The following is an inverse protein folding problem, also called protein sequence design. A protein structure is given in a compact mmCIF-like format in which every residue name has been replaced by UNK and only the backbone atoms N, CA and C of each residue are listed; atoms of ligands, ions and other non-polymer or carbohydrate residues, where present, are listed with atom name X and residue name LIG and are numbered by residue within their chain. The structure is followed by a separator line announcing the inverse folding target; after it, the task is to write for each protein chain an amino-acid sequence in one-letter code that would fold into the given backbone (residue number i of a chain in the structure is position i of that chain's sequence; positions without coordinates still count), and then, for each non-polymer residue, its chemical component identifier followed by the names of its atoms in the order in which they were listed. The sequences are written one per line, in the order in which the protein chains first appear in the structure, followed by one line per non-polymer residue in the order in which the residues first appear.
data_IF_584867319090
#
_entry.id   IF_584867319090
#
_cell.length_a   1.000
_cell.length_b   1.000
_cell.length_c   1.000
_cell.angle_alpha   90.00
_cell.angle_beta   90.00
_cell.angle_gamma   90.00
#
_symmetry.space_group_name_H-M   'P 1'
#
loop_
_entity.id
_entity.type
_entity.pdbx_description
1 polymer ?
#
# COMPACT_ATOMS: atom_id res chain seq x y z
N UNK A 1 0.47 -5.94 -2.77
CA UNK A 1 -0.58 -6.77 -2.11
C UNK A 1 0.06 -7.96 -1.11
N UNK A 2 -0.68 -8.46 -0.46
CA UNK A 2 -0.06 -9.95 0.54
C UNK A 2 0.46 -10.96 -0.28
N UNK A 3 -0.03 -11.49 -1.81
CA UNK A 3 0.21 -11.95 -2.65
C UNK A 3 1.37 -11.61 -3.08
N UNK A 4 1.50 -10.66 -3.51
CA UNK A 4 2.70 -10.12 -3.98
C UNK A 4 4.48 -10.45 -2.84
N UNK A 5 4.36 -10.67 -1.91
CA UNK A 5 5.22 -10.58 -0.99
C UNK A 5 4.95 -12.34 -0.16
N UNK A 6 4.24 -13.26 -0.40
CA UNK A 6 3.93 -14.76 -0.09
C UNK A 6 4.82 -15.57 0.64
N UNK A 7 6.21 -15.36 -0.13
CA UNK A 7 7.49 -16.40 0.19
C UNK A 7 8.41 -15.46 -0.61
N UNK A 8 10.05 -16.54 0.09
CA UNK A 8 11.24 -15.95 -0.27
C UNK A 8 11.26 -15.34 -1.47
N UNK A 9 10.96 -16.41 -2.77
CA UNK A 9 10.74 -15.61 -4.55
C UNK A 9 10.31 -14.98 -4.46
N UNK A 10 8.93 -14.35 -4.27
CA UNK A 10 8.30 -13.32 -4.58
C UNK A 10 8.88 -12.11 -4.06
N UNK A 11 9.32 -12.38 -2.91
CA UNK A 11 10.39 -11.09 -1.71
C UNK A 11 11.23 -10.56 -2.79
N UNK A 12 12.05 -11.55 -3.08
CA UNK A 12 13.39 -11.34 -4.18
C UNK A 12 12.64 -10.43 -5.64
N UNK A 13 12.18 -11.17 -6.04
CA UNK A 13 11.47 -10.70 -6.83
C UNK A 13 10.75 -8.96 -6.93
N UNK A 14 10.00 -8.39 -5.81
CA UNK A 14 10.02 -7.21 -5.70
C UNK A 14 10.83 -6.30 -5.29
N UNK A 15 12.24 -7.22 -4.37
CA UNK A 15 13.22 -6.15 -3.67
C UNK A 15 14.24 -5.84 -5.14
N UNK A 16 14.50 -6.69 -6.32
CA UNK A 16 15.35 -6.56 -7.17
C UNK A 16 14.59 -5.33 -8.04
N UNK A 17 13.11 -5.10 -7.77
CA UNK A 17 12.36 -4.16 -9.22
C UNK A 17 12.76 -3.01 -8.53
N UNK A 18 12.33 -3.06 -6.97
CA UNK A 18 12.46 -1.72 -6.00
C UNK A 18 14.26 -0.99 -6.17
N UNK A 19 15.44 -2.09 -6.32
CA UNK A 19 16.44 -1.68 -6.80
C UNK A 19 16.81 -1.27 -8.14
N UNK A 20 16.19 -2.06 -8.94
CA UNK A 20 15.98 -1.06 -10.49
C UNK A 20 15.62 0.11 -10.24
N UNK A 21 14.58 0.70 -9.68
CA UNK A 21 14.05 1.98 -9.61
C UNK A 21 14.92 2.91 -8.60
N UNK A 22 15.58 2.65 -7.54
CA UNK A 22 16.68 3.13 -6.50
C UNK A 22 18.08 3.31 -7.90
N UNK A 23 18.53 2.43 -8.78
CA UNK A 23 19.97 2.47 -9.57
C UNK A 23 19.64 3.51 -10.33
N UNK A 24 18.35 4.42 -10.97
CA UNK A 24 18.24 4.69 -11.74
C UNK A 24 18.31 6.18 -10.89
N UNK A 25 18.58 6.16 -9.68
CA UNK A 25 18.84 7.52 -9.01
C UNK A 25 17.63 8.28 -8.31
N UNK A 26 16.74 7.63 -8.58
CA UNK A 26 14.77 7.73 -7.94
C UNK A 26 15.40 7.28 -6.65
N UNK A 27 14.29 8.15 -5.08
CA UNK A 27 14.00 7.85 -4.23
C UNK A 27 12.91 7.17 -4.06
N UNK A 28 12.79 5.97 -3.56
CA UNK A 28 12.43 4.54 -3.78
C UNK A 28 11.54 4.07 -2.05
N UNK A 29 10.52 4.45 -1.79
CA UNK A 29 9.24 4.34 -0.62
C UNK A 29 8.76 2.73 -0.66
N UNK A 30 8.39 1.54 -0.10
CA UNK A 30 7.78 0.73 -0.58
C UNK A 30 6.71 0.86 0.56
N UNK A 31 5.63 0.65 0.05
CA UNK A 31 4.30 -0.33 1.46
C UNK A 31 4.07 -1.06 1.55
N UNK A 32 4.62 -2.35 2.22
CA UNK A 32 3.70 -3.62 2.49
C UNK A 32 2.51 -4.13 3.01
N UNK A 33 1.58 -5.28 2.24
CA UNK A 33 1.05 -6.08 3.14
C UNK A 33 1.69 -7.35 3.58
N UNK A 34 1.03 -7.53 5.14
CA UNK A 34 1.11 -9.17 5.62
C UNK A 34 1.73 -10.05 4.24
N UNK A 35 2.05 -11.12 4.57
CA UNK A 35 2.79 -12.33 3.81
C UNK A 35 1.34 -13.21 3.49
N UNK A 36 1.04 -13.14 2.08
CA UNK A 36 0.10 -14.42 1.49
C UNK A 36 -1.03 -14.42 2.47
N UNK A 37 -1.71 -15.65 3.47
CA UNK A 37 -2.51 -15.86 4.05
C UNK A 37 -2.27 -15.68 5.96
N UNK A 38 -1.60 -14.70 5.98
CA UNK A 38 -0.30 -14.53 7.24
C UNK A 38 -1.93 -13.87 8.44
N UNK A 39 -2.12 -13.28 7.52
CA UNK A 39 -3.72 -12.04 8.80
C UNK A 39 -4.70 -13.12 9.01
N UNK A 40 -5.19 -13.76 8.25
CA UNK A 40 -6.05 -14.93 8.32
C UNK A 40 -5.96 -16.04 9.37
N UNK A 41 -4.10 -16.51 9.12
CA UNK A 41 -4.20 -17.60 10.35
C UNK A 41 -4.16 -16.36 11.78
N UNK A 42 -3.92 -15.24 11.81
CA UNK A 42 -3.84 -14.27 13.09
C UNK A 42 -5.26 -14.33 13.24
N UNK A 43 -5.74 -14.38 12.41
CA UNK A 43 -7.56 -14.16 13.09
C UNK A 43 -8.42 -15.23 13.56
N UNK A 44 -7.49 -16.67 13.00
CA UNK A 44 -8.07 -17.97 13.32
C UNK A 44 -7.28 -17.86 14.48
N UNK A 45 -6.01 -18.27 14.34
CA UNK A 45 -5.35 -17.42 16.25
C UNK A 45 -6.13 -16.96 17.91
N UNK A 46 -6.41 -15.90 17.03
CA UNK A 46 -7.49 -15.00 17.99
C UNK A 46 -8.68 -15.77 18.34
N UNK A 47 -9.28 -16.09 17.28
CA UNK A 47 -10.80 -16.63 17.78
C UNK A 47 -10.33 -18.25 18.33
N UNK A 48 -9.59 -18.99 18.61
CA UNK A 48 -9.32 -20.51 19.32
C UNK A 48 -9.03 -19.78 20.09
N UNK A 49 -8.60 -18.42 20.75
CA UNK A 49 -8.16 -18.47 21.98
C UNK A 49 -9.70 -17.56 22.88
N UNK A 50 -10.10 -16.65 21.97
CA UNK A 50 -11.62 -16.11 22.53
C UNK A 50 -12.46 -15.82 21.32
N UNK A 51 -13.59 -16.30 21.44
CA UNK A 51 -14.85 -16.11 20.13
C UNK A 51 -15.27 -15.08 19.41
N UNK A 52 -14.68 -13.90 20.70
CA UNK A 52 -15.16 -12.28 20.13
C UNK A 52 -14.18 -11.48 20.92
N UNK A 53 -13.16 -11.41 19.95
CA UNK A 53 -11.83 -10.94 20.36
C UNK A 53 -12.18 -9.34 20.49
N UNK A 54 -11.88 -8.61 21.63
CA UNK A 54 -11.24 -7.09 21.29
C UNK A 54 -11.05 -6.78 20.42
N UNK A 55 -11.54 -5.57 19.69
CA UNK A 55 -10.99 -5.04 18.22
C UNK A 55 -9.21 -4.37 18.53
N UNK A 56 -9.35 -4.12 19.93
CA UNK A 56 -7.93 -3.56 20.06
C UNK A 56 -6.96 -4.27 20.16
N UNK A 57 -7.14 -5.10 20.74
CA UNK A 57 -6.32 -6.68 20.65
C UNK A 57 -6.03 -6.98 19.57
N UNK A 58 -7.08 -7.30 18.43
CA UNK A 58 -6.90 -8.13 16.82
C UNK A 58 -5.99 -6.96 16.06
N UNK A 59 -6.21 -5.04 16.35
CA UNK A 59 -5.43 -4.67 15.45
C UNK A 59 -3.74 -4.41 16.46
N UNK A 60 -3.83 -4.72 17.45
CA UNK A 60 -2.17 -4.93 18.10
C UNK A 60 -1.68 -6.55 17.05
N UNK A 61 -2.85 -7.46 17.08
CA UNK A 61 -2.17 -8.40 16.56
C UNK A 61 -2.00 -8.46 15.19
N UNK A 62 -2.70 -8.16 14.50
CA UNK A 62 -2.72 -7.56 13.22
C UNK A 62 -1.49 -6.83 12.66
N UNK A 63 -0.83 -6.16 12.99
CA UNK A 63 0.21 -5.70 12.81
C UNK A 63 1.63 -6.30 13.22
N UNK A 64 1.50 -7.42 13.49
CA UNK A 64 2.65 -8.11 13.25
C UNK A 64 2.86 -8.76 11.84
N UNK A 65 2.19 -8.48 11.57
CA UNK A 65 1.70 -9.53 9.58
C UNK A 65 2.89 -8.25 8.88
N UNK A 66 2.61 -7.50 8.74
CA UNK A 66 3.40 -6.41 7.96
C UNK A 66 4.25 -5.77 8.77
N UNK A 67 4.89 -6.01 9.93
CA UNK A 67 6.63 -5.75 10.20
C UNK A 67 7.36 -6.87 10.24
N UNK A 68 6.19 -8.20 10.32
CA UNK A 68 7.10 -8.96 9.24
C UNK A 68 7.88 -8.69 8.04
N UNK A 69 6.48 -8.79 6.82
CA UNK A 69 6.86 -8.51 5.68
C UNK A 69 8.18 -7.44 5.32
N UNK A 70 7.98 -6.12 6.05
CA UNK A 70 8.69 -5.18 5.86
C UNK A 70 10.21 -5.47 6.25
N UNK A 71 10.27 -5.87 7.36
CA UNK A 71 11.67 -6.61 7.90
C UNK A 71 12.66 -7.62 6.80
N UNK A 72 11.63 -8.69 6.62
CA UNK A 72 12.03 -9.49 5.34
C UNK A 72 12.40 -8.40 4.26
N UNK A 73 11.73 -7.79 3.85
CA UNK A 73 12.11 -6.94 2.88
C UNK A 73 13.26 -6.44 2.71
N UNK A 74 13.39 -5.15 4.05
CA UNK A 74 14.43 -4.82 4.36
C UNK A 74 15.78 -5.91 4.12
N UNK A 75 15.99 -6.93 4.86
CA UNK A 75 16.88 -8.29 4.76
C UNK A 75 17.28 -8.44 3.11
N UNK A 76 15.88 -9.00 2.38
CA UNK A 76 16.33 -9.07 1.01
C UNK A 76 17.34 -7.67 0.59
N UNK A 77 16.73 -6.56 0.26
CA UNK A 77 17.81 -5.51 0.08
C UNK A 77 19.04 -6.00 0.29
N UNK A 78 19.02 -5.68 1.86
CA UNK A 78 20.38 -5.56 2.17
C UNK A 78 21.10 -6.68 1.72
N UNK A 79 20.52 -8.21 1.52
CA UNK A 79 22.04 -9.27 0.85
C UNK A 79 21.67 -8.92 -0.73
N UNK A 80 21.22 -8.29 -0.80
CA UNK A 80 20.95 -7.56 -2.79
C UNK A 80 21.91 -6.05 -2.91
N UNK A 81 22.57 -5.88 -1.61
CA UNK A 81 23.85 -5.07 -1.60
C UNK A 81 23.03 -3.86 -1.69
N UNK A 82 21.98 -3.45 -0.95
CA UNK A 82 21.23 -1.73 -1.00
C UNK A 82 20.92 -1.80 -0.52
N UNK A 83 21.30 -0.80 0.69
CA UNK A 83 20.73 -0.33 2.14
C UNK A 83 19.44 0.17 2.25
N UNK A 84 18.54 -0.79 2.70
CA UNK A 84 17.32 -0.43 2.81
C UNK A 84 17.06 -0.12 4.75
N UNK A 85 15.71 0.17 4.78
CA UNK A 85 14.99 0.58 6.41
C UNK A 85 14.13 0.34 6.47
N UNK A 86 13.42 -0.60 6.91
CA UNK A 86 11.70 -0.99 7.74
C UNK A 86 11.48 0.16 8.61
N UNK A 87 10.29 0.89 8.39
CA UNK A 87 9.60 1.41 9.31
C UNK A 87 8.22 1.29 9.85
N UNK A 88 7.09 0.82 10.98
CA UNK A 88 6.49 0.55 11.14
C UNK A 88 5.14 1.93 11.47
N UNK A 89 3.98 2.11 11.62
CA UNK A 89 3.35 3.04 12.20
C UNK A 89 3.71 4.30 12.98
N UNK A 90 4.09 3.60 13.82
CA UNK A 90 5.02 4.70 15.16
C UNK A 90 6.45 5.46 14.41
N UNK A 91 7.00 4.85 13.63
CA UNK A 91 8.26 5.30 13.44
C UNK A 91 7.83 6.51 12.32
N UNK A 92 6.93 6.08 11.51
CA UNK A 92 5.99 7.23 10.89
C UNK A 92 5.33 8.20 10.98
N UNK A 93 4.70 7.98 12.30
CA UNK A 93 3.54 8.84 13.33
C UNK A 93 2.73 9.00 11.99
N UNK A 94 2.10 7.46 11.94
CA UNK A 94 1.06 7.68 11.39
C UNK A 94 -0.33 7.78 11.70
N UNK A 95 -0.79 9.13 12.08
CA UNK A 95 -1.79 9.20 13.16
C UNK A 95 -3.45 9.42 12.39
N UNK A 96 -4.06 8.14 13.24
CA UNK A 96 -5.47 7.88 13.04
C UNK A 96 -6.64 8.07 13.75
N UNK A 97 -7.61 8.03 13.69
CA UNK A 97 -8.75 8.05 14.34
C UNK A 97 -8.70 6.89 15.95
N UNK A 98 -9.24 6.50 16.79
CA UNK A 98 -9.32 5.46 17.75
C UNK A 98 -10.70 4.39 17.16
N UNK A 99 -10.83 4.24 16.02
CA UNK A 99 -11.65 3.36 15.42
C UNK A 99 -10.98 2.39 15.05
N UNK A 100 -10.95 1.50 15.81
CA UNK A 100 -9.87 -0.18 16.07
C UNK A 100 -11.11 -0.91 14.66
N UNK A 101 -10.12 -1.25 13.96
CA UNK A 101 -10.41 -2.13 12.71
C UNK A 101 -11.11 -1.64 11.93
N UNK A 102 -11.19 -0.59 11.68
CA UNK A 102 -11.82 0.58 10.54
C UNK A 102 -11.19 1.74 10.83
N UNK A 103 -9.82 2.38 11.06
CA UNK A 103 -9.55 3.35 11.77
C UNK A 103 -9.05 4.61 10.80
N UNK A 104 -9.74 6.11 10.59
CA UNK A 104 -9.14 7.02 9.21
C UNK A 104 -7.80 7.40 9.76
N UNK A 105 -7.35 7.21 8.72
CA UNK A 105 -5.91 8.61 8.41
C UNK A 105 -6.07 9.75 9.07
N UNK A 106 -5.68 10.47 9.68
CA UNK A 106 -5.15 11.81 10.19
C UNK A 106 -4.35 12.68 9.86
N UNK A 107 -3.29 12.01 10.01
CA UNK A 107 -1.77 13.05 9.78
C UNK A 107 -0.83 11.43 9.85
N UNK A 108 0.24 12.19 8.73
CA UNK A 108 1.34 11.47 8.69
C UNK A 108 2.77 12.36 8.90
N UNK A 109 3.49 11.70 9.54
CA UNK A 109 4.97 12.84 10.00
C UNK A 109 5.68 12.07 8.56
N UNK A 110 6.45 12.78 8.05
CA UNK A 110 6.84 12.15 6.57
C UNK A 110 9.18 12.46 7.35
N UNK A 111 9.03 13.17 8.18
CA UNK A 111 10.21 13.46 8.20
C UNK A 111 11.28 12.62 8.52
N UNK A 112 10.62 11.49 9.09
CA UNK A 112 11.67 9.97 9.30
C UNK A 112 11.81 9.43 7.86
N UNK A 113 10.88 9.21 7.19
CA UNK A 113 10.89 9.10 5.80
C UNK A 113 12.49 9.73 4.69
N UNK A 114 12.02 10.91 4.63
CA UNK A 114 13.11 12.34 4.29
C UNK A 114 14.18 11.99 4.35
N UNK A 115 14.41 11.77 6.08
CA UNK A 115 15.71 11.53 6.55
C UNK A 115 16.39 10.13 6.22
N UNK A 116 15.91 9.15 5.70
CA UNK A 116 16.51 7.99 5.62
C UNK A 116 16.79 7.82 3.84
N UNK A 117 15.51 8.52 3.43
CA UNK A 117 15.73 8.94 2.06
C UNK A 117 17.44 9.87 1.75
N UNK A 118 16.94 10.41 2.12
CA UNK A 118 18.34 11.80 2.30
C UNK A 118 19.75 10.72 2.53
N UNK A 119 19.75 9.74 2.92
CA UNK A 119 20.92 8.93 3.40
C UNK A 119 20.67 7.70 2.57
N UNK A 120 20.51 7.91 1.47
CA UNK A 120 20.10 6.93 0.01
C UNK A 120 19.82 5.55 0.67
N UNK A 121 18.77 5.72 1.54
CA UNK A 121 18.18 4.05 1.70
C UNK A 121 16.93 4.10 0.87
N UNK A 122 16.81 2.80 0.69
CA UNK A 122 15.30 2.48 0.22
C UNK A 122 14.40 2.25 1.58
N UNK A 123 13.33 3.04 1.42
CA UNK A 123 12.38 2.91 3.21
C UNK A 123 11.08 2.04 2.57
N UNK A 124 10.90 0.61 3.55
CA UNK A 124 9.95 0.09 3.14
C UNK A 124 9.58 0.23 4.74
N UNK A 125 7.84 0.60 4.15
CA UNK A 125 6.95 0.86 5.49
C UNK A 125 5.38 0.06 5.66
N UNK A 126 5.28 -0.17 6.90
CA UNK A 126 4.15 -1.13 6.91
C UNK A 126 2.78 -0.29 6.58
N UNK A 127 2.48 -1.48 5.61
CA UNK A 127 0.98 -0.73 5.25
C UNK A 127 0.16 -1.12 5.69
N UNK A 128 -1.61 -0.48 6.50
CA UNK A 128 -2.83 -0.46 6.83
C UNK A 128 -2.59 -0.50 8.21
N UNK A 129 -1.73 -0.20 9.11
CA UNK A 129 -1.63 0.66 10.26
C UNK A 129 -1.56 1.79 10.62
N UNK A 130 -1.79 2.19 11.85
CA UNK A 130 -2.02 3.69 12.14
C UNK A 130 -1.73 3.56 13.74
N UNK A 131 -1.63 4.82 14.68
CA UNK A 131 -1.31 4.85 15.53
C UNK A 131 -2.38 5.93 16.35
N UNK A 132 -3.32 5.83 17.37
CA UNK A 132 -4.39 6.91 17.71
C UNK A 132 -3.75 7.55 18.85
N UNK A 133 -4.60 8.86 19.04
CA UNK A 133 -4.29 9.94 20.64
C UNK A 133 -3.66 8.61 21.86
N UNK A 134 -3.59 7.82 21.90
CA UNK A 134 -3.60 6.76 23.16
C UNK A 134 -2.06 5.87 22.62
N UNK A 135 -1.44 6.37 21.70
CA UNK A 135 -0.35 5.93 21.08
C UNK A 135 -0.71 4.07 21.18
N UNK A 136 -2.22 4.00 20.67
CA UNK A 136 -2.58 2.66 20.65
C UNK A 136 -2.27 1.93 18.79
N UNK A 137 -2.19 0.94 18.71
CA UNK A 137 -2.80 0.14 17.49
C UNK A 137 -3.94 0.63 16.81
N UNK A 138 -3.90 0.88 15.36
CA UNK A 138 -5.04 0.78 15.02
C UNK A 138 -4.56 0.57 13.67
N UNK A 139 -6.09 0.11 12.97
CA UNK A 139 -5.81 -0.83 11.16
C UNK A 139 -6.75 0.17 10.83
N UNK A 140 -6.48 -0.25 9.13
CA UNK A 140 -6.98 1.00 8.40
C UNK A 140 -8.34 0.15 7.40
N UNK A 141 -8.50 -0.90 8.16
CA UNK A 141 -9.58 -1.92 7.37
C UNK A 141 -9.37 -2.40 6.04
N UNK A 142 -10.06 -2.65 4.98
CA UNK A 142 -10.12 -3.12 3.68
C UNK A 142 -9.15 -2.28 2.97
N UNK A 143 -8.55 -2.85 1.76
CA UNK A 143 -7.60 -1.66 0.70
C UNK A 143 -6.81 -0.63 2.09
N UNK A 144 -6.15 -0.85 3.36
CA UNK A 144 -5.70 -0.11 4.18
C UNK A 144 -3.48 0.42 3.74
N UNK A 145 -3.37 -0.46 3.12
CA UNK A 145 -2.32 -0.59 2.57
C UNK A 145 -2.19 0.42 1.10
N UNK A 146 -3.17 0.12 0.65
CA UNK A 146 -2.91 0.86 -0.77
C UNK A 146 -3.55 2.12 -0.43
N UNK A 147 -4.52 2.51 0.29
CA UNK A 147 -4.40 3.99 1.56
C UNK A 147 -3.46 4.34 2.05
N UNK A 148 -2.80 3.31 2.56
CA UNK A 148 -0.94 3.90 3.49
C UNK A 148 -0.47 4.66 2.26
N UNK A 149 -0.10 3.46 0.99
CA UNK A 149 0.94 4.45 -0.26
C UNK A 149 0.40 5.35 -0.69
N UNK A 150 -1.09 5.50 -0.78
CA UNK A 150 -1.70 7.12 -1.40
C UNK A 150 -0.98 8.20 -0.11
N UNK A 151 -1.29 8.08 0.87
CA UNK A 151 -1.30 8.91 1.69
C UNK A 151 0.25 9.26 2.00
N UNK A 152 0.85 7.83 1.80
CA UNK A 152 2.79 8.42 1.84
C UNK A 152 3.08 9.19 0.95
N UNK A 153 2.34 8.67 -0.56
CA UNK A 153 2.81 9.63 -1.87
C UNK A 153 2.38 10.96 -1.94
N UNK A 154 1.38 11.08 -1.27
CA UNK A 154 1.01 12.60 -0.59
C UNK A 154 1.70 13.66 0.11
N UNK A 155 1.88 12.87 1.53
CA UNK A 155 3.02 13.49 2.53
C UNK A 155 4.64 13.72 1.71
N UNK A 156 5.00 12.98 0.86
CA UNK A 156 6.20 13.35 0.22
C UNK A 156 6.17 14.12 -1.15
N UNK A 157 5.17 14.30 -1.35
CA UNK A 157 5.03 14.99 -2.98
C UNK A 157 5.54 14.00 -4.07
N UNK A 158 5.31 13.15 -4.04
CA UNK A 158 6.07 11.63 -4.55
C UNK A 158 5.41 12.21 -6.05
N UNK A 159 6.56 11.95 -7.35
CA UNK A 159 6.17 12.00 -8.42
C UNK A 159 5.18 11.19 -8.79
N UNK A 160 5.31 9.54 -8.57
CA UNK A 160 4.48 8.65 -8.64
C UNK A 160 4.16 7.64 -7.29
N UNK A 161 3.06 6.95 -7.64
CA UNK A 161 2.36 6.10 -7.06
C UNK A 161 2.12 4.73 -7.49
N UNK A 162 2.96 3.86 -7.17
CA UNK A 162 2.17 2.56 -8.06
C UNK A 162 1.95 1.08 -7.08
N UNK A 163 0.50 0.89 -7.52
CA UNK A 163 0.35 -0.37 -7.22
C UNK A 163 0.02 -1.40 -7.25
N UNK A 164 1.01 -2.19 -6.93
CA UNK A 164 1.39 -3.70 -7.70
C UNK A 164 -0.02 -4.86 -6.90
N UNK A 165 -0.33 -5.49 -8.25
CA UNK A 165 -1.26 -6.40 -8.03
C UNK A 165 -1.29 -7.66 -8.40
N UNK A 166 -1.99 -8.49 -8.50
CA UNK A 166 -2.32 -9.89 -9.08
C UNK A 166 -2.74 -9.49 -10.08
N UNK A 167 -3.88 -8.84 -10.68
CA UNK A 167 -4.26 -8.37 -11.89
C UNK A 167 -3.40 -7.37 -12.72
N UNK A 168 -3.73 -7.16 -13.98
CA UNK A 168 -2.89 -6.74 -14.70
C UNK A 168 -3.37 -5.25 -15.58
N UNK A 169 -4.25 -4.80 -14.35
CA UNK A 169 -4.76 -3.67 -15.13
C UNK A 169 -6.52 -3.80 -14.45
N UNK A 170 -6.47 -1.90 -14.80
CA UNK A 170 -8.47 -1.76 -14.88
C UNK A 170 -8.94 -2.21 -16.45
N UNK A 171 -9.97 -2.87 -15.96
CA UNK A 171 -10.37 -3.10 -17.68
C UNK A 171 -11.83 -2.48 -17.76
N UNK A 172 -12.66 -2.39 -18.61
CA UNK A 172 -13.95 -2.02 -18.99
C UNK A 172 -15.17 -2.79 -17.85
N UNK A 173 -14.89 -3.96 -18.05
CA UNK A 173 -15.56 -5.18 -17.63
C UNK A 173 -14.65 -6.22 -16.93
N UNK A 174 -15.40 -6.69 -16.48
CA UNK A 174 -14.61 -8.28 -16.04
C UNK A 174 -13.92 -9.52 -16.93
N UNK A 175 -12.88 -9.22 -17.18
CA UNK A 175 -12.63 -10.09 -18.40
C UNK A 175 -12.78 -11.29 -18.47
N UNK A 176 -12.87 -11.89 -17.32
CA UNK A 176 -13.32 -13.78 -16.88
C UNK A 176 -14.79 -13.86 -17.39
N UNK A 177 -15.53 -12.63 -17.15
CA UNK A 177 -16.63 -12.43 -17.93
C UNK A 177 -17.79 -11.93 -18.87
N UNK A 178 -16.53 -10.70 -19.51
CA UNK A 178 -16.87 -10.50 -20.78
C UNK A 178 -15.72 -10.19 -21.44
N UNK A 179 -15.99 -11.37 -22.97
CA UNK A 179 -14.60 -11.31 -23.26
C UNK A 179 -13.87 -10.52 -24.25
N UNK A 180 -15.14 -9.42 -24.37
CA UNK A 180 -14.69 -7.73 -24.86
C UNK A 180 -14.17 -7.42 -24.36
N UNK A 181 -14.11 -7.44 -22.94
CA UNK A 181 -13.01 -6.11 -21.79
C UNK A 181 -11.99 -5.25 -22.65
N UNK A 182 -12.10 -4.35 -22.34
CA UNK A 182 -10.38 -3.90 -22.65
C UNK A 182 -9.95 -3.20 -21.55
N UNK A 183 -8.36 -3.09 -21.37
CA UNK A 183 -7.60 -2.56 -20.52
C UNK A 183 -8.23 -1.47 -21.03
N UNK A 184 -7.98 -0.84 -19.92
CA UNK A 184 -7.69 0.89 -19.77
C UNK A 184 -6.45 1.50 -20.03
N UNK A 185 -5.97 2.71 -20.64
CA UNK A 185 -4.81 3.06 -20.64
C UNK A 185 -4.45 4.09 -19.64
N UNK A 186 -5.71 4.69 -18.82
CA UNK A 186 -5.98 5.58 -18.02
C UNK A 186 -7.50 6.02 -17.52
N UNK A 187 -7.90 6.51 -16.63
CA UNK A 187 -9.20 6.31 -16.37
C UNK A 187 -8.88 7.29 -15.04
N UNK A 188 -10.02 8.41 -14.98
CA UNK A 188 -10.30 9.42 -14.09
C UNK A 188 -10.55 9.07 -12.76
N UNK A 189 -10.27 9.80 -11.60
CA UNK A 189 -10.77 9.40 -10.03
C UNK A 189 -12.08 9.05 -10.27
N UNK A 190 -12.88 10.08 -11.17
CA UNK A 190 -14.31 9.71 -10.99
C UNK A 190 -15.04 8.34 -11.18
N UNK A 191 -14.51 8.03 -12.45
CA UNK A 191 -14.17 6.84 -13.40
C UNK A 191 -14.15 5.60 -12.27
N UNK A 192 -13.02 5.98 -11.78
CA UNK A 192 -12.34 4.73 -10.64
C UNK A 192 -12.84 4.42 -9.60
N UNK A 193 -13.70 6.04 -8.84
CA UNK A 193 -14.08 5.30 -7.56
C UNK A 193 -16.00 4.67 -7.91
N UNK A 194 -16.35 5.30 -9.15
CA UNK A 194 -17.60 4.47 -9.78
C UNK A 194 -17.65 2.76 -9.82
N UNK A 195 -16.55 2.52 -10.57
CA UNK A 195 -15.54 1.30 -10.86
C UNK A 195 -15.28 0.71 -9.62
N UNK A 196 -15.01 1.11 -9.04
CA UNK A 196 -14.17 0.55 -7.04
C UNK A 196 -15.99 0.65 -6.29
N UNK A 197 -16.99 1.34 -6.15
CA UNK A 197 -17.55 1.40 -5.69
C UNK A 197 -18.87 0.33 -6.45
N UNK A 198 -18.62 0.02 -7.56
CA UNK A 198 -19.86 -1.11 -7.95
C UNK A 198 -19.26 -2.34 -8.43
N UNK A 199 -18.19 -2.46 -7.48
CA UNK A 199 -17.23 -3.88 -7.18
C UNK A 199 -16.20 -4.31 -7.87
N UNK A 200 -15.77 -3.07 -8.49
CA UNK A 200 -14.47 -3.79 -9.53
C UNK A 200 -13.57 -3.73 -8.46
N UNK A 201 -12.55 -4.96 -8.16
CA UNK A 201 -12.36 -5.44 -6.94
C UNK A 201 -10.36 -4.88 -7.34
N UNK A 202 -10.03 -4.49 -8.20
CA UNK A 202 -8.67 -3.78 -8.37
C UNK A 202 -8.05 -2.70 -7.42
N UNK A 203 -8.98 -1.54 -6.93
CA UNK A 203 -8.54 -0.50 -6.05
C UNK A 203 -9.69 -0.57 -4.98
N UNK A 204 -9.58 -0.14 -4.08
CA UNK A 204 -10.64 -0.17 -2.92
C UNK A 204 -11.14 1.57 -2.97
N UNK A 205 -11.99 2.14 -3.07
CA UNK A 205 -12.82 3.44 -3.15
C UNK A 205 -12.40 4.28 -2.15
N UNK A 206 -11.42 3.81 -0.48
CA UNK A 206 -10.71 4.72 -0.09
C UNK A 206 -9.59 5.29 -0.93
N UNK A 207 -8.26 4.39 -1.00
CA UNK A 207 -7.81 4.96 -1.54
C UNK A 207 -8.00 5.55 -2.96
N UNK A 208 -8.48 6.07 -3.86
CA UNK A 208 -9.00 6.22 -4.75
C UNK A 208 -9.36 7.66 -4.14
N UNK A 209 -10.19 8.02 -3.24
CA UNK A 209 -10.61 9.39 -2.58
C UNK A 209 -9.61 9.81 -2.34
N UNK A 210 -8.83 9.45 -1.57
CA UNK A 210 -7.64 9.81 -0.85
C UNK A 210 -6.48 10.48 -2.03
N UNK A 211 -6.73 9.93 -3.40
CA UNK A 211 -5.60 9.84 -4.22
C UNK A 211 -6.28 10.72 -5.07
N UNK A 212 -8.02 11.59 -5.14
CA UNK A 212 -8.47 12.29 -5.51
C UNK A 212 -8.21 13.49 -5.03
N UNK A 213 -8.49 13.21 -3.40
CA UNK A 213 -8.26 14.43 -2.45
C UNK A 213 -6.90 15.44 -2.50
N UNK A 214 -5.72 14.53 -2.80
CA UNK A 214 -4.28 14.92 -2.88
C UNK A 214 -3.98 14.86 -4.14
N UNK A 215 -4.23 14.62 -5.17
CA UNK A 215 -3.61 14.72 -6.61
C UNK A 215 -4.56 16.05 -7.31
N UNK A 216 -5.71 16.51 -6.51
CA UNK A 216 -6.14 17.49 -7.33
C UNK A 216 -5.51 18.99 -6.65
N UNK A 217 -4.07 18.81 -5.61
CA UNK A 217 -3.95 20.29 -5.04
C UNK A 217 -2.55 20.59 -5.19
N UNK A 218 -2.27 21.44 -6.36
CA UNK A 218 -1.86 22.94 -5.98
C UNK A 218 -1.33 23.05 -7.48
N UNK A 219 -2.50 23.89 -8.19
CA UNK A 219 -2.22 24.90 -9.02
C UNK A 219 -3.49 25.52 -9.15
N UNK A 220 -3.87 26.33 -8.90
CA UNK A 220 -4.89 27.43 -9.45
C UNK A 220 -4.44 27.82 -10.88
N UNK A 221 -5.03 26.91 -12.19
CA UNK A 221 -5.01 27.16 -13.10
C UNK A 221 -6.07 26.30 -13.33
N UNK A 222 -7.00 26.40 -14.64
CA UNK A 222 -8.34 26.14 -14.97
C UNK A 222 -8.20 25.16 -16.13
N UNK A 223 -8.40 23.58 -16.15
CA UNK A 223 -8.21 22.67 -17.06
C UNK A 223 -6.96 21.95 -16.34
N UNK A 224 -6.96 20.98 -14.98
CA UNK A 224 -6.26 20.39 -14.79
C UNK A 224 -7.15 18.57 -14.84
N UNK A 225 -6.83 18.14 -15.84
CA UNK A 225 -7.39 17.31 -16.19
C UNK A 225 -7.33 16.17 -15.56
N UNK A 226 -8.60 15.78 -14.46
CA UNK A 226 -7.94 14.77 -13.36
C UNK A 226 -7.54 13.49 -13.48
N UNK A 227 -6.80 12.87 -14.12
CA UNK A 227 -6.81 11.25 -14.71
C UNK A 227 -5.96 10.82 -13.63
N UNK A 228 -6.75 9.36 -13.42
CA UNK A 228 -5.93 8.67 -13.04
C UNK A 228 -4.33 7.96 -12.84
N UNK A 229 -3.69 7.89 -13.89
CA UNK A 229 -2.79 7.50 -14.48
C UNK A 229 -1.57 8.87 -14.38
N UNK A 230 -2.00 9.94 -14.66
CA UNK A 230 -0.51 10.76 -14.42
C UNK A 230 0.31 10.10 -13.19
N UNK A 231 -0.25 9.74 -12.14
CA UNK A 231 0.80 9.15 -11.17
C UNK A 231 0.36 7.87 -10.36
N UNK A 232 -0.11 7.09 -11.15
CA UNK A 232 -0.81 5.41 -10.95
C UNK A 232 -0.27 4.68 -12.21
N UNK A 233 0.96 3.95 -11.80
CA UNK A 233 1.33 3.14 -13.11
C UNK A 233 1.21 1.69 -12.39
N UNK A 234 -0.44 0.76 -12.97
CA UNK A 234 -0.39 -0.70 -12.74
C UNK A 234 0.54 -1.05 -13.62
N UNK A 235 1.42 -1.54 -13.18
CA UNK A 235 2.59 -2.48 -13.62
C UNK A 235 2.22 -4.06 -12.88
N UNK A 236 1.65 -4.76 -13.97
CA UNK A 236 1.69 -6.11 -13.58
C UNK A 236 2.79 -7.16 -13.84
N UNK A 237 3.34 -7.22 -12.69
CA UNK A 237 4.47 -8.44 -13.17
C UNK A 237 3.55 -10.03 -13.42
N UNK A 238 3.37 -10.29 -14.80
CA UNK A 238 3.26 -11.66 -15.10
C UNK A 238 4.17 -12.59 -14.49
N UNK A 239 3.54 -13.77 -13.46
CA UNK A 239 4.53 -14.63 -13.09
C UNK A 239 4.28 -15.52 -14.42
N UNK A 240 5.81 -15.42 -14.91
CA UNK A 240 5.50 -16.72 -15.88
C UNK A 240 4.96 -17.79 -15.12
N UNK A 241 4.15 -18.26 -15.87
CA UNK A 241 3.28 -19.36 -15.59
C UNK A 241 4.70 -20.32 -16.07
N UNK A 242 5.23 -21.35 -15.73
CA UNK A 242 6.14 -22.83 -15.82
C UNK A 242 6.00 -23.11 -15.13
#
# INVERSE_FOLDING_TARGET
GGTSVANKERIFNVARRCIEDYKKGNDVVVVLSAMGKYTDELITMAKDINDKPPKREMDMLFTIGEQMSVALMSMAMDSLGVPAVSLNAFQVAMHTTSAHGSARLKKIDAARIRRELDNRRIVVVTGFQGIDKYNDYTTLGRGGSDTTAVALAAALHADACEIYTDVDGVYTADPRKVSKARKLKEITYDEMLDLATLGAGVLHNRSVEMAKKYGGGSNSGENADQRCCSGYRCSTYCCDRT
#
